data_IF_278928027755
#
_entry.id   IF_278928027755
#
_cell.length_a   1.000
_cell.length_b   1.000
_cell.length_c   1.000
_cell.angle_alpha   90.00
_cell.angle_beta   90.00
_cell.angle_gamma   90.00
#
_symmetry.space_group_name_H-M   'P 1'
#
loop_
_entity.id
_entity.type
_entity.pdbx_description
1 polymer ?
#
# COMPACT_ATOMS: atom_id res chain seq x y z
N UNK A 1 16.63 41.72 -34.43
CA UNK A 1 15.58 40.32 -34.67
C UNK A 1 15.38 40.20 -33.41
N UNK A 2 13.69 40.85 -33.57
CA UNK A 2 13.09 40.98 -32.18
C UNK A 2 12.39 39.22 -32.57
N UNK A 3 12.45 38.51 -31.72
CA UNK A 3 11.76 36.85 -31.08
C UNK A 3 10.70 37.32 -30.03
N UNK A 4 9.50 37.12 -30.80
CA UNK A 4 7.98 37.55 -30.39
C UNK A 4 7.49 35.94 -29.44
N UNK A 5 7.49 36.05 -28.46
CA UNK A 5 7.31 34.44 -27.49
C UNK A 5 5.69 35.12 -27.44
N UNK A 6 5.20 33.93 -27.72
CA UNK A 6 3.48 33.96 -27.95
C UNK A 6 3.13 33.09 -26.84
N UNK A 7 2.84 34.43 -25.61
CA UNK A 7 1.94 33.66 -24.24
C UNK A 7 1.12 32.44 -24.84
N UNK A 8 1.62 31.13 -24.71
CA UNK A 8 0.71 29.93 -25.06
C UNK A 8 -0.32 30.13 -23.81
N UNK A 9 -1.08 30.69 -23.28
CA UNK A 9 -2.84 30.54 -22.36
C UNK A 9 -2.96 29.55 -22.13
N UNK A 10 -1.87 28.33 -21.49
CA UNK A 10 -2.52 27.18 -20.84
C UNK A 10 -3.54 27.44 -19.91
N UNK A 11 -4.30 26.85 -20.23
CA UNK A 11 -5.61 27.13 -19.17
C UNK A 11 -5.85 26.47 -17.92
N UNK A 12 -6.24 26.94 -16.93
CA UNK A 12 -5.74 26.62 -15.73
C UNK A 12 -6.33 25.30 -15.06
N UNK A 13 -7.28 25.11 -15.89
CA UNK A 13 -8.07 23.28 -15.80
C UNK A 13 -6.93 22.09 -16.11
N UNK A 14 -6.09 22.33 -17.07
CA UNK A 14 -4.98 21.36 -17.15
C UNK A 14 -4.46 21.00 -16.25
N UNK A 15 -4.07 22.36 -15.55
CA UNK A 15 -2.93 22.12 -14.00
C UNK A 15 -3.48 21.25 -12.98
N UNK A 16 -5.15 21.57 -13.38
CA UNK A 16 -5.93 20.93 -11.68
C UNK A 16 -6.11 19.41 -12.25
N UNK A 17 -5.99 18.94 -13.51
CA UNK A 17 -6.45 17.02 -13.48
C UNK A 17 -4.79 16.88 -13.38
N UNK A 18 -3.50 17.53 -13.55
CA UNK A 18 -2.27 16.59 -13.21
C UNK A 18 -2.00 16.62 -11.89
N UNK A 19 -2.75 17.27 -10.83
CA UNK A 19 -2.71 17.02 -9.43
C UNK A 19 -3.57 16.06 -9.13
N UNK A 20 -3.96 15.60 -9.81
CA UNK A 20 -5.41 14.26 -8.72
C UNK A 20 -4.77 12.95 -9.18
N UNK A 21 -3.95 12.91 -10.00
CA UNK A 21 -3.37 11.44 -10.35
C UNK A 21 -1.87 11.55 -9.58
N UNK A 22 -2.60 11.52 -7.96
CA UNK A 22 -0.70 10.90 -7.53
C UNK A 22 -1.24 9.36 -7.28
N UNK A 23 -0.58 8.85 -7.98
CA UNK A 23 -0.08 7.29 -8.43
C UNK A 23 -0.40 6.98 -6.74
N UNK A 24 -1.91 5.72 -6.98
CA UNK A 24 -2.03 5.02 -5.99
C UNK A 24 -1.00 4.16 -5.76
N UNK A 25 0.20 4.42 -5.43
CA UNK A 25 1.09 3.17 -5.72
C UNK A 25 0.72 2.17 -4.47
N UNK A 26 0.61 0.67 -5.09
CA UNK A 26 0.13 -0.64 -4.44
C UNK A 26 1.43 -0.29 -3.25
N UNK A 27 0.25 -0.24 -2.23
CA UNK A 27 1.26 -0.48 -1.04
C UNK A 27 1.49 -1.64 -0.36
N UNK A 28 2.89 -1.58 -0.33
CA UNK A 28 3.58 -2.86 0.12
C UNK A 28 3.68 -3.21 1.82
N UNK A 29 3.24 -4.18 2.40
CA UNK A 29 3.11 -4.61 3.97
C UNK A 29 4.44 -5.95 4.07
N UNK A 30 5.35 -4.53 5.06
CA UNK A 30 6.14 -5.67 5.46
C UNK A 30 5.91 -6.17 6.83
N UNK A 31 6.05 -7.93 7.09
CA UNK A 31 5.77 -8.78 8.03
C UNK A 31 6.98 -9.29 8.14
N UNK A 32 7.27 -9.32 9.78
CA UNK A 32 8.14 -10.12 10.84
C UNK A 32 7.26 -10.96 12.00
N UNK A 33 8.14 -12.35 12.00
CA UNK A 33 8.02 -12.96 13.34
C UNK A 33 7.99 -12.31 14.35
N UNK A 34 8.83 -11.37 14.74
CA UNK A 34 9.17 -10.40 15.98
C UNK A 34 8.04 -8.94 15.52
N UNK A 35 7.35 -8.85 14.29
CA UNK A 35 6.76 -8.04 14.60
C UNK A 35 5.46 -7.57 15.30
N UNK A 36 4.51 -6.47 15.10
CA UNK A 36 4.02 -6.40 16.11
C UNK A 36 2.26 -5.44 15.24
N UNK A 37 1.31 -5.58 15.94
CA UNK A 37 -0.05 -5.08 15.01
C UNK A 37 0.13 -3.24 15.10
N UNK A 38 0.78 -2.88 16.40
CA UNK A 38 0.92 -1.55 16.27
C UNK A 38 1.74 -0.89 15.04
N UNK A 39 2.93 -1.78 14.72
CA UNK A 39 3.74 -1.32 13.45
C UNK A 39 3.23 -0.67 12.21
N UNK A 40 3.51 0.62 11.82
CA UNK A 40 3.10 0.88 10.50
C UNK A 40 3.26 -0.33 9.19
N UNK A 41 3.92 -1.23 8.99
CA UNK A 41 3.74 -2.06 8.42
C UNK A 41 4.87 -2.35 7.50
N UNK A 42 6.46 -0.82 7.68
CA UNK A 42 7.32 -0.95 6.71
C UNK A 42 8.27 -1.56 6.99
N UNK A 43 9.56 -2.01 6.07
CA UNK A 43 10.71 -2.63 6.69
C UNK A 43 11.14 -2.36 7.56
N UNK A 44 11.62 -1.00 8.46
CA UNK A 44 12.08 -0.93 9.80
C UNK A 44 11.10 -1.23 10.36
N UNK A 45 9.82 -1.05 10.30
CA UNK A 45 8.21 -1.32 11.41
C UNK A 45 7.81 -2.36 10.81
N UNK A 46 8.14 -3.69 10.96
CA UNK A 46 7.69 -4.74 10.50
C UNK A 46 5.70 -5.31 11.17
N UNK A 47 4.65 -5.37 10.45
CA UNK A 47 3.20 -5.96 11.21
C UNK A 47 3.64 -7.21 11.74
N UNK A 48 2.96 -7.84 12.54
CA UNK A 48 2.80 -9.23 12.83
C UNK A 48 2.09 -9.49 11.48
N UNK A 49 2.08 -10.96 11.46
CA UNK A 49 1.26 -12.02 10.43
C UNK A 49 0.01 -11.45 10.38
N UNK A 50 -0.90 -11.81 11.73
CA UNK A 50 -2.31 -11.54 11.85
C UNK A 50 -2.79 -10.24 11.42
N UNK A 51 -2.30 -8.88 12.04
CA UNK A 51 -2.53 -7.89 11.19
C UNK A 51 -2.34 -7.31 9.91
N UNK A 52 -1.13 -8.06 9.52
CA UNK A 52 -1.22 -7.98 8.19
C UNK A 52 -2.40 -8.23 6.83
N UNK A 53 -2.65 -9.63 7.39
CA UNK A 53 -4.27 -10.47 6.51
C UNK A 53 -5.10 -9.35 7.31
N UNK A 54 -5.37 -9.04 8.16
CA UNK A 54 -7.01 -8.41 8.71
C UNK A 54 -6.28 -7.01 7.47
N UNK A 55 -5.48 -6.02 7.67
CA UNK A 55 -5.32 -5.13 6.70
C UNK A 55 -5.24 -5.01 5.41
N UNK A 56 -4.62 -6.27 4.91
CA UNK A 56 -4.85 -6.20 3.60
C UNK A 56 -6.46 -7.08 3.16
N UNK A 57 -6.82 -7.63 4.03
CA UNK A 57 -8.27 -7.68 3.88
C UNK A 57 -9.23 -7.20 3.69
N UNK A 58 -8.85 -5.58 4.07
CA UNK A 58 -9.89 -4.60 4.21
C UNK A 58 -9.39 -3.52 3.39
N UNK A 59 -8.42 -3.30 3.12
CA UNK A 59 -7.52 -2.26 1.93
C UNK A 59 -7.29 -2.96 1.04
N UNK A 60 -8.22 -2.59 -0.24
CA UNK A 60 -7.88 -3.32 -1.43
C UNK A 60 -6.60 -2.32 -2.55
N UNK A 61 -5.86 -1.55 -1.78
CA UNK A 61 -4.90 -0.71 -2.18
C UNK A 61 -3.28 -1.56 -1.53
N UNK A 62 -3.51 -2.34 -0.95
CA UNK A 62 -2.47 -3.14 -0.81
C UNK A 62 -2.83 -4.88 -1.59
N UNK A 63 -1.31 -4.95 -2.34
CA UNK A 63 -0.95 -5.31 -3.38
C UNK A 63 -0.46 -6.93 -2.75
N UNK A 64 0.74 -6.15 -2.20
CA UNK A 64 1.62 -7.08 -1.70
C UNK A 64 2.09 -7.37 0.15
N UNK A 65 2.22 -8.58 0.23
CA UNK A 65 2.97 -8.60 2.12
C UNK A 65 4.16 -9.45 1.75
N UNK A 66 5.48 -9.15 2.41
CA UNK A 66 6.10 -9.23 2.13
C UNK A 66 6.69 -9.99 3.82
N UNK A 67 6.96 -11.00 3.80
CA UNK A 67 7.63 -12.00 4.79
C UNK A 67 9.04 -12.11 4.66
N UNK A 68 9.55 -11.40 6.08
CA UNK A 68 11.01 -11.50 6.34
C UNK A 68 10.82 -13.22 6.81
N UNK A 69 12.83 -13.65 6.59
CA UNK A 69 12.65 -15.20 6.87
C UNK A 69 12.58 -15.12 8.56
N UNK A 70 12.32 -16.55 8.76
CA UNK A 70 11.82 -16.87 10.19
C UNK A 70 10.50 -17.82 10.48
N UNK A 71 10.25 -18.39 11.58
CA UNK A 71 8.94 -18.77 11.69
C UNK A 71 7.50 -18.28 12.15
N UNK A 72 6.76 -18.53 11.85
CA UNK A 72 5.53 -18.09 11.88
C UNK A 72 4.58 -19.36 12.50
N UNK A 73 4.37 -18.64 13.90
CA UNK A 73 3.06 -19.69 14.11
C UNK A 73 1.81 -19.76 13.56
N UNK A 74 1.46 -21.09 13.33
CA UNK A 74 -0.49 -20.98 12.90
C UNK A 74 -0.98 -20.54 13.94
N UNK A 75 -1.41 -20.34 14.90
CA UNK A 75 -2.14 -19.93 15.93
C UNK A 75 -2.98 -18.26 15.82
N UNK A 76 -1.94 -17.74 14.83
CA UNK A 76 -2.25 -16.76 14.57
C UNK A 76 -2.82 -16.32 13.39
N UNK A 77 -3.72 -17.42 12.52
CA UNK A 77 -4.25 -16.70 11.67
C UNK A 77 -5.79 -18.00 11.57
N UNK A 78 -6.63 -17.25 11.52
CA UNK A 78 -7.66 -17.75 11.79
C UNK A 78 -8.20 -18.46 10.30
N UNK A 79 -7.85 -19.46 9.72
CA UNK A 79 -8.19 -20.29 8.14
C UNK A 79 -9.82 -21.03 8.59
N UNK A 80 -10.88 -20.35 8.79
CA UNK A 80 -12.13 -20.84 8.83
C UNK A 80 -12.29 -20.14 7.29
N UNK A 81 -12.22 -21.27 6.84
CA UNK A 81 -12.84 -21.74 5.60
C UNK A 81 -14.02 -22.31 5.55
N UNK A 82 -15.32 -21.66 5.12
CA UNK A 82 -16.91 -22.37 5.00
C UNK A 82 -16.64 -22.83 3.79
N UNK A 83 -16.36 -23.83 3.64
CA UNK A 83 -16.94 -24.77 2.48
C UNK A 83 -18.37 -25.44 2.43
N UNK A 84 -19.23 -24.76 1.37
CA UNK A 84 -19.97 -25.16 1.69
C UNK A 84 -21.11 -25.47 2.07
N UNK A 85 -22.36 -24.38 1.83
CA UNK A 85 -23.82 -25.48 2.10
C UNK A 85 -24.16 -24.46 1.05
#
# INVERSE_FOLDING_TARGET
MKAWIRQARVPAALILIALTCSALAAQVLHVSPTGTDRNPGTREQPLSLQAAITRASADMGIKEIVLAGGEYLAENVNTRNPVGE
#
